data_IF_089422769104
#
_entry.id   IF_089422769104
#
_cell.length_a   1.000
_cell.length_b   1.000
_cell.length_c   1.000
_cell.angle_alpha   90.00
_cell.angle_beta   90.00
_cell.angle_gamma   90.00
#
_symmetry.space_group_name_H-M   'P 1'
#
loop_
_entity.id
_entity.type
_entity.pdbx_description
1 polymer ?
#
# COMPACT_ATOMS: atom_id res chain seq x y z
N UNK A 1 -46.98 -30.08 -89.76
CA UNK A 1 -46.55 -28.82 -88.87
C UNK A 1 -45.88 -29.93 -87.38
N UNK A 2 -45.47 -30.24 -87.59
CA UNK A 2 -44.77 -30.87 -86.19
C UNK A 2 -43.40 -31.00 -85.94
N UNK A 3 -42.35 -30.09 -86.48
CA UNK A 3 -40.98 -29.98 -85.81
C UNK A 3 -41.02 -28.35 -85.00
N UNK A 4 -41.37 -28.70 -83.55
CA UNK A 4 -40.70 -27.32 -82.61
C UNK A 4 -40.39 -28.35 -80.84
N UNK A 5 -40.63 -29.30 -81.07
CA UNK A 5 -41.19 -30.15 -79.23
C UNK A 5 -39.66 -30.76 -78.85
N UNK A 6 -38.89 -30.91 -79.64
CA UNK A 6 -37.54 -31.50 -79.18
C UNK A 6 -36.29 -30.56 -79.82
N UNK A 7 -36.39 -29.85 -80.00
CA UNK A 7 -35.55 -28.18 -80.21
C UNK A 7 -35.44 -27.92 -78.91
N UNK A 8 -36.76 -27.36 -78.30
CA UNK A 8 -37.04 -27.06 -77.25
C UNK A 8 -36.38 -27.64 -75.85
N UNK A 9 -36.87 -29.13 -76.32
CA UNK A 9 -36.13 -29.82 -74.91
C UNK A 9 -34.79 -29.81 -74.69
N UNK A 10 -33.99 -29.86 -76.06
CA UNK A 10 -32.68 -29.78 -75.61
C UNK A 10 -32.41 -28.37 -75.36
N UNK A 11 -32.65 -27.33 -75.44
CA UNK A 11 -32.42 -25.62 -74.85
C UNK A 11 -32.71 -25.67 -73.36
N UNK A 12 -33.85 -26.46 -72.68
CA UNK A 12 -33.75 -26.15 -71.44
C UNK A 12 -32.44 -27.25 -70.27
N UNK A 13 -32.53 -28.36 -71.40
CA UNK A 13 -31.44 -29.37 -71.05
C UNK A 13 -29.67 -28.78 -70.77
N UNK A 14 -29.30 -27.55 -71.84
CA UNK A 14 -28.44 -27.12 -71.90
C UNK A 14 -28.09 -25.42 -70.94
N UNK A 15 -29.62 -25.04 -70.86
CA UNK A 15 -29.54 -23.96 -69.94
C UNK A 15 -29.07 -24.06 -68.54
N UNK A 16 -29.48 -25.68 -68.04
CA UNK A 16 -28.44 -26.17 -66.75
C UNK A 16 -27.49 -26.34 -66.46
N UNK A 17 -26.60 -25.69 -67.73
CA UNK A 17 -25.23 -26.44 -67.68
C UNK A 17 -24.19 -25.30 -66.49
N UNK A 18 -24.37 -25.66 -65.94
CA UNK A 18 -23.37 -25.17 -64.07
C UNK A 18 -22.99 -23.39 -64.39
N UNK A 19 -23.85 -22.55 -63.58
CA UNK A 19 -23.56 -21.27 -63.51
C UNK A 19 -22.58 -21.64 -63.04
N UNK A 20 -21.18 -21.62 -63.07
CA UNK A 20 -19.52 -21.47 -62.00
C UNK A 20 -20.01 -20.14 -61.93
N UNK A 21 -20.15 -19.82 -60.40
CA UNK A 21 -19.93 -18.49 -59.65
C UNK A 21 -18.28 -18.36 -60.13
N UNK A 22 -17.78 -17.13 -60.61
CA UNK A 22 -16.79 -16.97 -60.95
C UNK A 22 -15.09 -17.56 -60.07
N UNK A 23 -14.69 -18.70 -60.06
CA UNK A 23 -13.83 -18.61 -59.57
C UNK A 23 -13.19 -17.73 -59.06
N UNK A 24 -13.34 -17.31 -57.22
CA UNK A 24 -12.39 -16.16 -56.98
C UNK A 24 -10.92 -16.72 -56.70
N UNK A 25 -10.11 -16.19 -57.34
CA UNK A 25 -8.64 -16.20 -57.47
C UNK A 25 -8.31 -16.19 -56.71
N UNK A 26 -7.56 -16.85 -56.27
CA UNK A 26 -6.86 -17.80 -54.92
C UNK A 26 -6.32 -16.37 -53.99
N UNK A 27 -6.68 -16.31 -52.97
CA UNK A 27 -6.35 -15.46 -52.76
C UNK A 27 -4.50 -15.69 -52.40
N UNK A 28 -3.84 -14.44 -52.10
CA UNK A 28 -2.19 -14.12 -52.00
C UNK A 28 -1.58 -15.00 -51.11
N UNK A 29 -0.71 -15.23 -50.54
CA UNK A 29 0.32 -15.90 -49.40
C UNK A 29 -0.06 -14.97 -49.00
N UNK A 30 0.24 -13.52 -48.74
CA UNK A 30 0.15 -12.21 -48.02
C UNK A 30 -1.24 -11.95 -47.57
N UNK A 31 -2.37 -11.70 -48.33
CA UNK A 31 -3.57 -12.19 -47.54
C UNK A 31 -3.87 -12.98 -46.51
N UNK A 32 -3.72 -14.12 -46.86
CA UNK A 32 -3.85 -15.16 -46.53
C UNK A 32 -3.26 -15.09 -45.07
N UNK A 33 -1.87 -15.11 -45.12
CA UNK A 33 -1.11 -14.73 -43.78
C UNK A 33 -1.59 -13.49 -42.93
N UNK A 34 -2.37 -11.92 -43.42
CA UNK A 34 -2.18 -10.96 -42.61
C UNK A 34 -4.21 -11.55 -41.85
N UNK A 35 -4.74 -12.16 -43.01
CA UNK A 35 -6.11 -12.81 -42.30
C UNK A 35 -6.34 -13.56 -41.43
N UNK A 36 -4.96 -14.46 -41.32
CA UNK A 36 -4.21 -15.40 -40.38
C UNK A 36 -4.08 -14.51 -39.19
N UNK A 37 -3.33 -13.47 -39.14
CA UNK A 37 -2.70 -12.39 -37.91
C UNK A 37 -3.52 -11.84 -37.81
N UNK A 38 -4.83 -11.29 -38.32
CA UNK A 38 -6.25 -10.71 -37.87
C UNK A 38 -7.17 -11.28 -36.77
N UNK A 39 -7.06 -12.96 -37.78
CA UNK A 39 -7.78 -13.93 -36.68
C UNK A 39 -7.29 -14.03 -35.21
N UNK A 40 -5.65 -14.42 -35.36
CA UNK A 40 -5.15 -14.37 -33.87
C UNK A 40 -5.16 -13.05 -32.91
N UNK A 41 -5.16 -12.13 -33.76
CA UNK A 41 -4.94 -10.79 -32.63
C UNK A 41 -7.25 -10.28 -32.42
N UNK A 42 -7.72 -11.13 -32.94
CA UNK A 42 -8.99 -10.97 -32.60
C UNK A 42 -9.13 -11.93 -31.43
N UNK A 43 -8.91 -13.14 -31.63
CA UNK A 43 -8.69 -14.27 -30.36
C UNK A 43 -7.87 -13.77 -29.39
N UNK A 44 -6.66 -13.18 -29.96
CA UNK A 44 -6.19 -12.70 -28.28
C UNK A 44 -7.07 -11.55 -27.60
N UNK A 45 -7.44 -10.77 -28.34
CA UNK A 45 -8.52 -9.68 -27.87
C UNK A 45 -9.92 -10.09 -27.02
N UNK A 46 -10.17 -10.86 -27.43
CA UNK A 46 -11.58 -11.45 -26.96
C UNK A 46 -10.85 -12.52 -25.73
N UNK A 47 -10.13 -13.06 -25.91
CA UNK A 47 -9.38 -13.71 -24.50
C UNK A 47 -8.56 -12.87 -23.64
N UNK A 48 -8.23 -11.72 -23.73
CA UNK A 48 -8.30 -10.56 -22.95
C UNK A 48 -9.74 -10.23 -22.49
N UNK A 49 -10.17 -9.55 -22.79
CA UNK A 49 -11.54 -9.07 -22.48
C UNK A 49 -12.70 -10.15 -21.74
N UNK A 50 -12.39 -11.22 -22.17
CA UNK A 50 -12.71 -12.50 -21.26
C UNK A 50 -12.43 -12.63 -19.74
N UNK A 51 -10.59 -12.68 -19.63
CA UNK A 51 -10.18 -12.32 -18.89
C UNK A 51 -10.28 -11.09 -17.82
N UNK A 52 -10.42 -9.97 -18.15
CA UNK A 52 -10.63 -8.49 -17.89
C UNK A 52 -11.75 -8.96 -17.07
N UNK A 53 -13.18 -9.33 -17.58
CA UNK A 53 -14.39 -9.44 -17.34
C UNK A 53 -14.43 -10.78 -15.97
N UNK A 54 -13.70 -11.48 -16.07
CA UNK A 54 -13.87 -12.65 -14.84
C UNK A 54 -12.95 -12.23 -13.90
N UNK A 55 -11.78 -11.58 -14.38
CA UNK A 55 -11.13 -10.46 -13.32
C UNK A 55 -11.93 -9.49 -12.57
N UNK A 56 -12.65 -9.01 -12.91
CA UNK A 56 -13.64 -7.83 -12.60
C UNK A 56 -14.41 -8.61 -11.67
N UNK A 57 -15.08 -9.78 -12.11
CA UNK A 57 -16.31 -10.39 -11.27
C UNK A 57 -15.56 -11.56 -9.92
N UNK A 58 -14.24 -11.65 -10.28
CA UNK A 58 -13.20 -12.04 -8.92
C UNK A 58 -13.30 -10.56 -8.07
N UNK A 59 -13.17 -9.70 -8.04
CA UNK A 59 -12.63 -8.73 -7.75
C UNK A 59 -13.79 -8.19 -6.43
N UNK A 60 -15.15 -8.24 -7.52
CA UNK A 60 -16.45 -7.94 -6.77
C UNK A 60 -16.94 -8.96 -6.30
N UNK A 61 -16.41 -10.03 -6.09
CA UNK A 61 -17.29 -11.09 -5.53
C UNK A 61 -16.59 -11.23 -4.06
N UNK A 62 -15.14 -11.02 -4.13
CA UNK A 62 -14.49 -10.34 -2.94
C UNK A 62 -14.83 -9.03 -1.80
N UNK A 63 -15.43 -7.96 -2.39
CA UNK A 63 -16.18 -6.72 -1.87
C UNK A 63 -17.28 -7.56 -1.43
N UNK A 64 -17.88 -8.37 -2.02
CA UNK A 64 -19.55 -8.79 -1.37
C UNK A 64 -19.60 -9.78 -0.22
N UNK A 65 -18.46 -10.47 -0.29
CA UNK A 65 -17.57 -10.93 0.90
C UNK A 65 -17.27 -10.65 2.17
N UNK A 66 -16.93 -9.29 2.27
CA UNK A 66 -16.71 -8.38 3.31
C UNK A 66 -17.81 -7.70 3.82
N UNK A 67 -18.68 -6.96 2.95
CA UNK A 67 -19.86 -6.46 2.80
C UNK A 67 -20.91 -7.34 3.43
N UNK A 68 -20.52 -8.33 3.15
CA UNK A 68 -21.64 -9.66 4.06
C UNK A 68 -21.35 -9.76 4.98
N UNK A 69 -20.34 -9.78 5.79
CA UNK A 69 -19.86 -10.19 7.10
C UNK A 69 -19.75 -8.58 7.87
N UNK A 70 -19.86 -7.36 7.69
CA UNK A 70 -20.21 -6.52 7.92
C UNK A 70 -21.62 -5.74 7.76
N UNK A 71 -22.57 -6.44 7.09
CA UNK A 71 -24.33 -6.64 7.16
C UNK A 71 -24.41 -7.42 8.25
N UNK A 72 -24.22 -8.71 8.09
CA UNK A 72 -24.16 -9.76 8.80
C UNK A 72 -24.02 -9.25 10.83
N UNK A 73 -23.22 -8.55 10.58
CA UNK A 73 -22.91 -8.29 11.83
C UNK A 73 -23.61 -6.74 12.30
N UNK A 74 -23.89 -5.63 11.42
CA UNK A 74 -24.95 -4.87 11.90
C UNK A 74 -26.48 -5.23 11.91
N UNK A 75 -26.36 -6.26 11.29
CA UNK A 75 -28.10 -6.82 11.05
C UNK A 75 -27.82 -7.44 12.71
N UNK A 76 -27.10 -8.29 13.40
CA UNK A 76 -27.20 -8.75 14.41
C UNK A 76 -26.87 -7.69 15.75
N UNK A 77 -26.18 -6.60 15.21
CA UNK A 77 -26.04 -5.77 16.53
C UNK A 77 -27.38 -4.97 16.52
N UNK A 78 -27.93 -4.23 15.23
CA UNK A 78 -29.41 -3.84 15.48
C UNK A 78 -30.36 -5.16 15.97
N UNK A 79 -30.85 -6.36 15.55
CA UNK A 79 -31.23 -7.19 16.20
C UNK A 79 -30.83 -7.04 17.90
N UNK A 80 -30.07 -7.39 18.47
CA UNK A 80 -29.89 -7.06 19.85
C UNK A 80 -30.42 -5.91 20.67
N UNK A 81 -30.02 -4.84 19.17
CA UNK A 81 -30.27 -3.18 19.86
C UNK A 81 -31.84 -3.01 20.32
N UNK A 82 -32.14 -4.00 19.43
CA UNK A 82 -34.09 -3.63 19.47
C UNK A 82 -34.27 -4.62 20.24
N UNK A 83 -33.76 -5.68 20.45
CA UNK A 83 -34.26 -6.88 21.29
C UNK A 83 -33.93 -5.91 22.77
N UNK A 84 -32.99 -5.12 23.14
CA UNK A 84 -32.69 -4.71 23.92
C UNK A 84 -33.42 -3.53 24.56
N UNK A 85 -33.76 -2.18 23.25
CA UNK A 85 -35.07 -1.13 23.68
C UNK A 85 -36.52 -2.37 23.78
N UNK A 86 -36.52 -3.70 23.53
CA UNK A 86 -38.08 -4.24 23.97
C UNK A 86 -37.94 -4.96 25.00
N UNK A 87 -36.99 -4.56 26.19
CA UNK A 87 -36.90 -5.22 27.04
C UNK A 87 -37.37 -4.27 28.44
N UNK A 88 -36.74 -3.03 27.67
CA UNK A 88 -37.57 -1.67 29.27
C UNK A 88 -38.93 -2.10 29.17
N UNK A 89 -39.58 -2.58 28.58
CA UNK A 89 -40.78 -2.07 28.90
C UNK A 89 -41.40 -3.33 29.80
N UNK A 90 -40.34 -4.83 29.89
CA UNK A 90 -41.00 -6.09 31.12
C UNK A 90 -40.12 -5.98 31.78
N UNK A 91 -40.13 -5.53 33.39
CA UNK A 91 -39.84 -5.76 34.28
C UNK A 91 -39.04 -6.71 34.87
N UNK A 92 -38.26 -7.46 35.57
CA UNK A 92 -37.91 -8.61 36.15
C UNK A 92 -37.65 -9.81 35.70
N UNK A 93 -36.52 -9.98 34.44
CA UNK A 93 -35.79 -11.14 34.99
C UNK A 93 -34.26 -10.46 34.92
N UNK A 94 -33.94 -9.28 36.13
CA UNK A 94 -32.44 -9.56 35.93
C UNK A 94 -31.15 -10.60 36.27
N UNK A 95 -31.10 -10.68 34.97
CA UNK A 95 -29.57 -11.19 34.39
C UNK A 95 -29.04 -10.18 34.70
N UNK A 96 -27.97 -10.45 35.97
CA UNK A 96 -26.64 -10.04 36.57
C UNK A 96 -25.50 -9.88 35.76
N UNK A 97 -25.69 -10.75 35.01
CA UNK A 97 -24.41 -11.08 33.97
C UNK A 97 -24.37 -10.22 32.48
N UNK A 98 -25.68 -9.70 32.35
CA UNK A 98 -25.45 -8.82 31.16
C UNK A 98 -25.30 -7.41 31.44
N UNK A 99 -25.15 -6.35 32.55
CA UNK A 99 -24.84 -5.45 33.10
C UNK A 99 -22.86 -5.44 33.00
N UNK A 100 -22.74 -6.56 33.47
CA UNK A 100 -21.41 -6.82 33.71
C UNK A 100 -20.87 -7.06 32.56
N UNK A 101 -21.38 -7.62 31.36
CA UNK A 101 -20.85 -8.08 29.91
C UNK A 101 -20.97 -6.80 29.46
N UNK A 102 -21.87 -5.94 29.95
CA UNK A 102 -22.09 -4.67 29.09
C UNK A 102 -20.75 -4.06 29.21
N UNK A 103 -20.64 -3.65 30.71
CA UNK A 103 -19.54 -3.14 30.98
C UNK A 103 -18.15 -3.01 30.43
N UNK A 104 -18.11 -4.67 30.70
CA UNK A 104 -17.00 -4.93 29.76
C UNK A 104 -16.93 -4.81 28.85
N UNK A 105 -17.82 -4.40 27.74
CA UNK A 105 -17.65 -4.34 25.94
C UNK A 105 -17.28 -3.21 26.11
N UNK A 106 -17.54 -2.41 26.90
CA UNK A 106 -17.77 -0.95 27.03
C UNK A 106 -16.28 -0.61 27.14
N UNK A 107 -15.07 -1.17 28.14
CA UNK A 107 -13.78 -1.17 28.39
C UNK A 107 -13.14 -1.77 27.44
N UNK A 108 -13.62 -2.94 26.26
CA UNK A 108 -12.78 -3.62 25.36
C UNK A 108 -12.95 -2.55 24.02
N UNK A 109 -14.24 -1.92 23.80
CA UNK A 109 -14.14 -0.91 22.65
C UNK A 109 -13.39 0.41 23.05
N UNK A 110 -13.40 0.60 24.37
CA UNK A 110 -12.48 2.02 24.75
C UNK A 110 -11.20 1.39 24.36
N UNK A 111 -10.83 0.29 24.51
CA UNK A 111 -9.34 0.04 24.47
C UNK A 111 -9.24 0.10 22.95
N UNK A 112 -9.62 -0.50 22.13
CA UNK A 112 -9.73 -0.68 21.00
C UNK A 112 -9.86 0.21 20.20
N UNK A 113 -10.81 1.69 20.32
CA UNK A 113 -10.84 2.76 19.81
C UNK A 113 -9.38 3.60 20.11
N UNK A 114 -8.79 3.26 20.97
CA UNK A 114 -7.59 3.96 21.65
C UNK A 114 -6.53 3.43 20.91
N UNK A 115 -6.55 2.22 20.36
CA UNK A 115 -5.65 1.20 19.69
C UNK A 115 -5.97 2.01 18.01
N UNK A 116 -6.87 2.00 17.71
CA UNK A 116 -7.43 3.06 16.27
C UNK A 116 -6.75 3.75 16.10
N UNK A 117 -6.98 4.43 16.69
CA UNK A 117 -6.31 6.09 17.45
C UNK A 117 -4.75 6.23 17.19
N UNK A 118 -3.98 5.51 17.76
CA UNK A 118 -2.82 5.00 17.91
C UNK A 118 -2.38 4.36 16.52
N UNK A 119 -2.90 3.83 15.73
CA UNK A 119 -2.26 2.87 14.74
C UNK A 119 -2.74 4.20 13.43
N UNK A 120 -3.67 5.26 13.35
CA UNK A 120 -3.92 6.48 12.94
C UNK A 120 -2.84 7.31 12.92
N UNK A 121 -2.48 7.74 13.97
CA UNK A 121 -1.56 8.28 14.91
C UNK A 121 0.17 7.85 13.75
N UNK A 122 0.37 6.69 14.27
CA UNK A 122 1.05 5.87 13.25
C UNK A 122 1.41 6.20 12.13
N UNK A 123 0.49 5.76 11.25
CA UNK A 123 -0.05 6.00 9.63
C UNK A 123 0.25 7.16 9.42
N UNK A 124 0.26 7.97 9.84
CA UNK A 124 0.22 9.53 9.79
C UNK A 124 1.82 10.00 9.28
N UNK A 125 2.58 9.49 10.66
CA UNK A 125 3.88 9.86 9.87
C UNK A 125 4.16 9.03 8.82
N UNK A 126 3.85 7.64 8.66
CA UNK A 126 4.43 6.86 7.88
C UNK A 126 4.05 7.30 6.69
N UNK A 127 3.23 8.06 6.12
CA UNK A 127 2.77 7.86 4.90
C UNK A 127 3.25 9.53 4.72
N UNK A 128 4.25 10.55 5.35
CA UNK A 128 4.81 11.34 4.93
C UNK A 128 6.58 10.81 5.42
N UNK A 129 6.44 9.70 5.44
CA UNK A 129 7.95 9.29 5.03
C UNK A 129 8.71 8.97 6.20
N UNK A 130 8.32 8.83 7.06
CA UNK A 130 8.77 8.30 8.63
C UNK A 130 8.70 7.15 8.89
N UNK A 131 9.49 6.47 9.24
CA UNK A 131 10.07 4.72 9.47
C UNK A 131 10.26 5.15 10.93
N UNK A 132 9.27 3.87 11.49
CA UNK A 132 8.85 3.55 12.93
C UNK A 132 10.19 2.12 13.28
N UNK A 133 11.00 2.44 14.35
CA UNK A 133 11.68 1.84 14.63
C UNK A 133 11.87 1.41 16.09
N UNK A 134 11.57 0.33 16.83
CA UNK A 134 11.85 0.44 18.20
C UNK A 134 11.27 1.49 19.31
N UNK A 135 10.44 1.81 19.02
CA UNK A 135 9.24 2.81 19.54
C UNK A 135 9.17 3.92 19.75
N UNK A 136 10.15 4.50 18.32
CA UNK A 136 10.37 6.00 17.65
C UNK A 136 10.05 6.61 16.30
N UNK A 137 9.67 7.02 15.43
CA UNK A 137 9.91 7.65 14.22
C UNK A 137 11.34 7.86 13.95
N UNK A 138 11.68 7.71 12.43
CA UNK A 138 13.19 8.48 12.21
C UNK A 138 12.39 8.71 10.91
N UNK A 139 13.10 9.84 10.68
CA UNK A 139 12.85 10.93 9.30
C UNK A 139 14.60 10.88 8.84
N UNK A 140 14.68 10.70 7.65
CA UNK A 140 15.77 10.48 6.66
C UNK A 140 16.16 11.45 5.64
N UNK A 141 16.80 12.78 6.15
CA UNK A 141 17.08 14.06 5.02
C UNK A 141 17.88 13.74 4.04
N UNK A 142 17.96 13.55 3.23
CA UNK A 142 18.48 13.54 1.60
C UNK A 142 19.54 14.61 1.68
N UNK A 143 18.95 16.10 1.84
CA UNK A 143 19.34 17.30 2.03
C UNK A 143 20.58 17.52 2.62
N UNK A 144 21.41 18.07 1.74
CA UNK A 144 22.51 18.39 2.04
C UNK A 144 22.77 19.64 2.79
N UNK A 145 22.80 19.29 4.47
CA UNK A 145 22.68 20.66 5.75
C UNK A 145 24.12 21.05 6.75
N UNK A 146 24.18 21.86 7.25
CA UNK A 146 25.14 21.72 8.23
C UNK A 146 24.15 21.33 9.15
N UNK A 147 25.05 20.65 10.45
CA UNK A 147 24.28 20.14 11.54
C UNK A 147 23.71 21.02 12.22
N UNK A 148 23.59 22.68 11.93
CA UNK A 148 22.77 23.48 12.77
C UNK A 148 21.17 23.73 11.99
N UNK A 149 21.63 23.44 10.40
CA UNK A 149 20.24 23.54 9.65
C UNK A 149 19.87 22.40 9.75
N UNK A 150 20.31 21.19 9.89
CA UNK A 150 20.13 19.83 10.46
C UNK A 150 19.07 19.65 11.81
N UNK A 151 19.07 20.38 12.97
CA UNK A 151 19.11 20.14 13.85
C UNK A 151 17.90 21.12 13.60
N UNK A 152 18.18 22.50 13.48
CA UNK A 152 16.57 23.54 13.22
C UNK A 152 15.65 22.62 12.25
N UNK A 153 15.71 21.78 11.44
CA UNK A 153 14.96 21.43 10.39
C UNK A 153 14.04 20.44 10.78
N UNK A 154 14.95 19.50 12.26
CA UNK A 154 14.19 18.40 12.98
C UNK A 154 13.29 19.05 14.06
N UNK A 155 13.84 20.45 14.69
CA UNK A 155 12.74 21.08 15.01
C UNK A 155 11.83 21.88 14.88
N UNK A 156 11.65 22.37 13.70
CA UNK A 156 10.15 23.01 12.52
C UNK A 156 9.50 21.60 12.58
N UNK A 157 9.44 20.19 12.95
CA UNK A 157 8.78 18.98 12.58
C UNK A 157 8.86 18.54 14.20
N UNK A 158 8.87 19.07 15.04
CA UNK A 158 8.42 18.72 16.66
C UNK A 158 9.43 17.79 16.83
N UNK A 159 10.94 17.60 16.32
CA UNK A 159 11.88 16.20 16.60
C UNK A 159 12.85 17.07 17.25
N UNK A 160 13.58 16.30 17.25
CA UNK A 160 15.43 16.47 17.20
C UNK A 160 16.33 15.70 16.39
N UNK A 161 17.54 15.92 16.00
CA UNK A 161 18.60 15.03 16.02
C UNK A 161 18.54 13.86 16.36
N UNK A 162 18.81 12.83 16.04
CA UNK A 162 18.54 11.43 16.40
C UNK A 162 19.64 11.38 17.75
N UNK A 163 18.82 10.93 18.66
CA UNK A 163 19.99 10.24 19.70
C UNK A 163 20.22 8.71 19.05
N UNK A 164 21.40 7.83 20.13
CA UNK A 164 21.46 6.97 20.03
C UNK A 164 21.91 6.27 21.56
N UNK A 165 20.51 5.01 22.00
CA UNK A 165 20.80 4.91 23.33
C UNK A 165 21.00 3.26 22.89
N UNK A 166 21.42 2.83 21.93
CA UNK A 166 22.05 1.36 21.47
C UNK A 166 22.52 0.94 20.32
N UNK A 167 23.36 -0.15 20.35
CA UNK A 167 23.77 -0.51 19.07
C UNK A 167 23.45 -0.76 18.37
N UNK A 168 21.96 -1.52 18.76
CA UNK A 168 20.82 -2.06 17.50
C UNK A 168 20.07 -0.95 16.87
N UNK A 169 20.27 -0.14 17.32
CA UNK A 169 19.66 1.52 17.29
C UNK A 169 21.01 1.75 16.12
N UNK A 170 21.77 1.67 16.41
CA UNK A 170 23.28 2.28 15.60
C UNK A 170 22.97 1.52 14.34
N UNK A 171 22.99 0.21 14.67
CA UNK A 171 23.01 -0.45 13.16
C UNK A 171 21.94 -0.48 12.57
N UNK A 172 20.52 -0.37 12.89
CA UNK A 172 19.78 0.13 12.14
C UNK A 172 20.12 1.63 11.36
N UNK A 173 20.07 2.42 12.23
CA UNK A 173 20.41 3.85 11.53
C UNK A 173 21.81 3.85 10.55
N UNK A 174 22.71 3.32 10.68
CA UNK A 174 23.79 2.38 9.71
C UNK A 174 23.27 1.79 8.24
N UNK A 175 22.22 0.82 8.60
CA UNK A 175 21.53 0.41 7.43
C UNK A 175 20.82 1.09 6.69
N UNK A 176 20.18 1.76 7.21
CA UNK A 176 19.42 3.09 6.25
C UNK A 176 20.38 3.98 5.48
N UNK A 177 21.39 4.15 5.88
CA UNK A 177 22.27 5.82 5.97
C UNK A 177 23.03 4.94 4.31
N UNK A 178 23.09 4.03 4.14
CA UNK A 178 23.51 3.40 3.18
C UNK A 178 25.20 3.06 2.05
N UNK A 179 26.03 3.89 3.42
CA UNK A 179 26.98 4.28 3.17
C UNK A 179 27.27 5.94 2.62
N UNK A 180 25.99 6.29 2.83
CA UNK A 180 25.86 8.27 2.90
C UNK A 180 25.47 7.96 4.60
N UNK A 181 27.18 8.45 4.99
CA UNK A 181 27.13 9.50 5.55
C UNK A 181 26.32 10.39 6.34
N UNK A 182 25.66 10.55 7.38
CA UNK A 182 24.47 11.60 8.01
C UNK A 182 24.63 12.39 9.46
N UNK A 183 24.09 13.42 10.28
CA UNK A 183 24.28 14.13 11.22
C UNK A 183 23.27 13.16 12.34
N UNK A 184 23.92 13.71 13.53
CA UNK A 184 23.11 13.02 14.75
C UNK A 184 22.67 14.45 15.93
N UNK A 185 22.38 14.21 16.77
CA UNK A 185 21.94 15.34 17.75
C UNK A 185 23.44 15.37 19.23
N UNK A 186 23.97 14.27 18.76
CA UNK A 186 25.44 14.33 19.69
C UNK A 186 26.50 15.23 19.78
N UNK A 187 26.36 16.53 20.65
CA UNK A 187 26.99 17.89 20.70
C UNK A 187 27.94 18.01 21.84
N UNK A 188 29.47 18.76 21.85
CA UNK A 188 29.77 19.31 22.91
C UNK A 188 29.50 21.07 22.33
N UNK A 189 28.61 20.98 21.80
CA UNK A 189 28.67 22.85 21.78
C UNK A 189 28.25 24.00 22.76
N UNK A 190 27.75 23.16 24.52
CA UNK A 190 27.36 24.18 25.44
C UNK A 190 28.77 24.13 26.05
N UNK A 191 29.42 22.93 26.51
CA UNK A 191 30.92 23.50 27.09
C UNK A 191 31.65 21.81 26.07
N UNK A 192 32.72 22.28 25.96
CA UNK A 192 33.78 21.21 25.20
C UNK A 192 34.02 20.33 25.77
N UNK A 193 34.29 18.97 25.24
CA UNK A 193 34.20 17.98 25.96
C UNK A 193 33.10 17.04 27.08
N UNK A 194 32.19 18.14 26.94
CA UNK A 194 31.24 17.39 27.77
C UNK A 194 30.07 17.38 26.78
N UNK A 195 30.03 15.73 26.38
CA UNK A 195 29.17 15.23 24.85
C UNK A 195 27.71 15.30 25.63
N UNK A 196 26.62 16.05 25.25
CA UNK A 196 25.07 15.77 25.19
C UNK A 196 24.45 15.76 23.61
N UNK A 197 23.28 15.15 24.30
CA UNK A 197 22.62 14.70 22.78
C UNK A 197 21.04 16.02 22.97
N UNK A 198 20.65 16.35 21.91
CA UNK A 198 20.22 17.23 21.64
C UNK A 198 18.99 17.30 22.21
N UNK A 199 18.16 16.35 21.99
CA UNK A 199 16.78 15.72 22.79
C UNK A 199 16.83 15.80 23.90
N UNK A 200 18.30 15.94 24.71
CA UNK A 200 18.53 15.41 26.08
C UNK A 200 18.28 14.35 26.77
N UNK A 201 18.37 13.54 25.73
CA UNK A 201 18.43 11.69 26.21
C UNK A 201 19.83 11.68 27.05
N UNK A 202 19.91 10.77 27.80
CA UNK A 202 21.37 10.55 28.72
C UNK A 202 22.08 10.00 27.67
N UNK A 203 23.10 10.48 27.66
CA UNK A 203 24.42 10.09 27.35
C UNK A 203 25.48 9.03 27.74
N UNK A 204 25.31 8.20 27.38
CA UNK A 204 26.14 6.93 28.33
C UNK A 204 27.54 6.96 27.11
N UNK A 205 28.88 6.59 28.39
CA UNK A 205 29.87 6.78 27.78
C UNK A 205 30.49 5.10 26.95
N UNK A 206 29.26 4.17 27.58
CA UNK A 206 29.82 2.61 26.80
C UNK A 206 29.61 2.48 25.48
N UNK A 207 28.52 3.39 24.74
CA UNK A 207 27.84 3.47 23.43
C UNK A 207 29.48 4.16 22.43
N UNK A 208 30.48 4.53 23.38
CA UNK A 208 31.55 5.43 22.73
C UNK A 208 32.03 4.69 21.55
N UNK A 209 33.04 3.33 21.36
CA UNK A 209 33.39 2.48 20.54
C UNK A 209 32.68 1.96 18.99
N UNK A 210 32.31 2.48 18.51
CA UNK A 210 31.95 1.94 16.98
C UNK A 210 31.31 3.46 16.13
N UNK A 211 32.96 4.18 15.11
CA UNK A 211 32.90 4.98 14.03
C UNK A 211 32.18 6.08 14.11
N UNK A 212 32.07 6.68 15.29
CA UNK A 212 31.56 8.57 15.02
C UNK A 212 32.96 9.17 14.52
N UNK A 213 32.65 9.63 13.21
CA UNK A 213 34.26 10.19 13.15
C UNK A 213 33.21 11.86 13.65
N UNK A 214 34.62 12.56 13.59
CA UNK A 214 34.25 13.90 14.46
C UNK A 214 34.73 14.64 13.42
N UNK A 215 34.13 15.65 12.92
CA UNK A 215 34.03 16.88 12.01
C UNK A 215 34.77 17.51 12.63
N UNK A 216 36.62 17.75 12.12
CA UNK A 216 37.15 18.88 12.76
C UNK A 216 37.33 19.95 11.88
N UNK A 217 36.79 21.10 13.32
CA UNK A 217 36.71 22.25 13.01
C UNK A 217 36.79 22.95 14.77
N UNK A 218 38.47 23.90 15.22
CA UNK A 218 38.51 24.06 16.22
C UNK A 218 37.36 24.57 17.38
N UNK A 219 37.78 23.91 18.42
CA UNK A 219 36.57 24.62 19.48
C UNK A 219 35.15 23.74 20.09
N UNK A 220 34.54 23.58 19.01
CA UNK A 220 33.39 22.94 19.11
C UNK A 220 33.34 21.66 18.32
N UNK A 221 32.63 20.99 18.60
CA UNK A 221 32.24 19.46 17.76
C UNK A 221 31.06 18.49 17.90
N UNK A 222 30.26 18.54 16.30
CA UNK A 222 29.27 17.96 16.36
C UNK A 222 29.30 16.24 15.68
N UNK A 223 29.27 14.99 16.36
CA UNK A 223 29.58 14.28 15.60
C UNK A 223 28.82 14.07 14.46
N UNK A 224 29.14 13.24 13.45
CA UNK A 224 28.77 12.60 12.38
C UNK A 224 28.88 11.41 12.01
N UNK A 225 28.03 10.28 12.40
CA UNK A 225 27.64 9.27 11.05
C UNK A 225 27.99 9.91 9.65
N UNK A 226 27.74 11.04 9.05
CA UNK A 226 28.88 11.84 8.25
C UNK A 226 27.83 13.31 7.29
N UNK A 227 27.34 12.72 6.53
CA UNK A 227 26.34 14.28 5.59
C UNK A 227 24.90 13.73 5.59
N UNK A 228 23.51 14.44 6.33
CA UNK A 228 22.18 14.33 5.91
C UNK A 228 21.70 14.25 7.30
N UNK A 229 20.38 14.25 6.90
CA UNK A 229 19.43 14.54 8.93
C UNK A 229 18.91 13.64 8.88
N UNK A 230 19.10 12.82 10.23
CA UNK A 230 17.88 12.13 10.93
C UNK A 230 17.19 12.88 12.05
N UNK A 231 15.67 12.68 11.87
CA UNK A 231 15.11 13.41 12.90
C UNK A 231 14.43 12.16 13.85
N UNK A 232 14.59 12.13 14.92
CA UNK A 232 13.94 11.52 15.96
C UNK A 232 13.00 12.07 17.13
#
# INVERSE_FOLDING_TARGET
MAENIYENFQRLQNDGAASKKPALPPPSKRSVSILSFLAVLVLLLAIALVSVTVLYFQQERQLQEQDGIARKSSDSLQRCNVSYAQLEEAESFKLLGCSEIQAYLKNVTASLTSLQQRYSNLMSFVSVGWNFYNGSFYFFSQEAKTWREAEEACMSHGAHLTSVASKEEMKYLLSKAKGVSFWIGLTDQREEGNWTWTDGTKYDNQLRQEKFETGVGGGKRSLSLRVGTYCQ
#
